data_IF_892548292886
#
_entry.id   IF_892548292886
#
_cell.length_a   1.000
_cell.length_b   1.000
_cell.length_c   1.000
_cell.angle_alpha   90.00
_cell.angle_beta   90.00
_cell.angle_gamma   90.00
#
_symmetry.space_group_name_H-M   'P 1'
#
loop_
_entity.id
_entity.type
_entity.pdbx_description
1 polymer ?
#
# COMPACT_ATOMS: atom_id res chain seq x y z
N UNK A 1 -18.16 -47.62 14.21
CA UNK A 1 -17.28 -46.69 15.35
C UNK A 1 -16.99 -45.71 15.11
N UNK A 2 -17.71 -44.90 15.51
CA UNK A 2 -17.60 -43.51 15.36
C UNK A 2 -16.71 -42.94 16.48
N UNK A 3 -15.89 -41.97 16.64
CA UNK A 3 -15.12 -41.58 17.31
C UNK A 3 -15.69 -40.22 18.10
N UNK A 4 -16.43 -40.29 19.19
CA UNK A 4 -17.12 -39.27 19.55
C UNK A 4 -16.38 -38.79 20.44
N UNK A 5 -15.26 -39.13 21.30
CA UNK A 5 -15.14 -39.22 22.70
C UNK A 5 -13.93 -38.52 22.69
N UNK A 6 -13.75 -37.45 21.98
CA UNK A 6 -12.37 -36.73 22.24
C UNK A 6 -12.15 -35.13 22.65
N UNK A 7 -13.53 -34.41 21.70
CA UNK A 7 -13.63 -32.73 22.23
C UNK A 7 -14.38 -32.08 22.73
N UNK A 8 -14.67 -33.64 24.31
CA UNK A 8 -15.50 -32.56 25.56
C UNK A 8 -14.57 -32.30 26.41
N UNK A 9 -13.17 -33.16 26.30
CA UNK A 9 -12.27 -32.74 27.24
C UNK A 9 -10.99 -31.42 27.10
N UNK A 10 -10.97 -30.86 26.04
CA UNK A 10 -10.18 -29.48 25.99
C UNK A 10 -11.05 -28.17 26.49
N UNK A 11 -12.37 -28.30 26.32
CA UNK A 11 -12.70 -26.64 26.65
C UNK A 11 -12.93 -26.96 28.08
N UNK A 12 -12.43 -27.84 29.21
CA UNK A 12 -12.75 -27.63 30.31
C UNK A 12 -11.31 -26.78 30.97
N UNK A 13 -10.21 -27.12 30.24
CA UNK A 13 -9.15 -26.03 30.73
C UNK A 13 -9.03 -24.73 30.53
N UNK A 14 -9.66 -23.99 29.79
CA UNK A 14 -9.56 -23.27 29.27
C UNK A 14 -10.35 -21.82 30.08
N UNK A 15 -10.99 -22.53 30.68
CA UNK A 15 -11.93 -21.51 31.60
C UNK A 15 -11.59 -21.90 33.05
N UNK A 16 -10.98 -22.41 33.48
CA UNK A 16 -10.09 -22.32 34.52
C UNK A 16 -8.97 -21.57 34.80
N UNK A 17 -7.97 -21.05 33.63
CA UNK A 17 -7.16 -20.93 33.90
C UNK A 17 -7.48 -19.05 33.42
N UNK A 18 -7.96 -18.56 32.81
CA UNK A 18 -9.20 -17.38 32.86
C UNK A 18 -9.33 -17.20 34.31
N UNK A 19 -9.92 -18.00 34.99
CA UNK A 19 -10.86 -17.33 36.05
C UNK A 19 -9.91 -17.00 37.35
N UNK A 20 -8.65 -17.66 37.04
CA UNK A 20 -7.26 -17.75 38.42
C UNK A 20 -6.65 -16.43 37.75
N UNK A 21 -6.47 -16.05 36.72
CA UNK A 21 -5.59 -14.77 36.14
C UNK A 21 -6.34 -13.72 36.60
N UNK A 22 -8.04 -13.22 36.88
CA UNK A 22 -8.96 -12.34 37.18
C UNK A 22 -8.81 -12.52 38.70
N UNK A 23 -8.63 -13.28 39.72
CA UNK A 23 -8.45 -13.08 40.79
C UNK A 23 -7.07 -12.71 41.73
N UNK A 24 -5.86 -12.37 40.80
CA UNK A 24 -5.09 -12.17 41.38
C UNK A 24 -4.33 -10.83 41.16
N UNK A 25 -4.99 -10.25 40.64
CA UNK A 25 -4.23 -8.90 40.59
C UNK A 25 -4.15 -7.66 41.99
N UNK A 26 -3.49 -7.50 42.26
CA UNK A 26 -3.05 -6.96 43.42
C UNK A 26 -3.75 -5.16 43.16
N UNK A 27 -4.52 -4.63 43.97
CA UNK A 27 -5.32 -3.46 43.87
C UNK A 27 -3.37 -2.55 44.81
N UNK A 28 -3.49 -1.58 43.67
CA UNK A 28 -2.75 -0.66 44.12
C UNK A 28 -3.33 0.99 44.90
N UNK A 29 -4.07 0.30 46.34
CA UNK A 29 -4.61 1.52 47.02
C UNK A 29 -3.37 2.29 47.92
N UNK A 30 -3.77 3.79 47.67
CA UNK A 30 -3.03 4.67 48.93
C UNK A 30 -1.29 4.44 48.82
N UNK A 31 -0.95 6.12 48.71
CA UNK A 31 -0.11 6.96 49.55
C UNK A 31 0.01 8.06 49.07
N UNK A 32 -0.97 9.17 50.10
CA UNK A 32 -0.79 10.04 50.72
C UNK A 32 0.06 11.56 50.08
N UNK A 33 -1.09 12.31 49.91
CA UNK A 33 -0.70 13.79 50.13
C UNK A 33 0.69 14.59 50.19
N UNK A 34 0.81 15.55 49.61
CA UNK A 34 1.36 16.53 49.14
C UNK A 34 1.27 17.58 48.42
N UNK A 35 0.94 19.12 48.83
CA UNK A 35 0.74 20.25 48.21
C UNK A 35 1.63 20.55 47.68
N UNK A 36 1.25 21.83 46.93
CA UNK A 36 2.39 22.03 45.57
C UNK A 36 3.26 23.23 45.52
N UNK A 37 3.75 23.45 44.93
CA UNK A 37 4.27 24.75 44.47
C UNK A 37 3.34 25.06 42.55
N UNK A 38 2.68 25.73 42.27
CA UNK A 38 2.19 26.20 40.91
C UNK A 38 2.78 26.08 40.07
N UNK A 39 2.11 27.08 38.60
CA UNK A 39 2.05 25.79 36.85
C UNK A 39 3.45 26.26 36.58
N UNK A 40 4.04 25.82 35.83
CA UNK A 40 4.82 26.41 34.34
C UNK A 40 4.11 25.69 32.78
N UNK A 41 2.74 26.39 32.67
CA UNK A 41 2.48 25.67 31.69
C UNK A 41 3.60 25.53 30.58
N UNK A 42 4.01 24.10 29.86
CA UNK A 42 4.44 23.73 28.87
C UNK A 42 3.78 23.41 28.20
N UNK A 43 3.29 24.22 27.07
CA UNK A 43 2.12 23.82 25.93
C UNK A 43 2.85 22.92 25.03
N UNK A 44 2.99 21.78 24.80
CA UNK A 44 3.77 20.53 23.74
C UNK A 44 2.70 21.10 22.23
N UNK A 45 3.50 21.30 21.62
CA UNK A 45 2.73 21.76 19.97
C UNK A 45 3.32 20.54 19.11
N UNK A 46 2.77 19.31 19.62
CA UNK A 46 3.32 18.18 18.89
C UNK A 46 1.56 17.42 18.10
N UNK A 47 1.30 18.76 17.24
CA UNK A 47 0.38 17.63 15.92
C UNK A 47 0.67 18.58 14.51
N UNK A 48 1.06 19.77 14.19
CA UNK A 48 1.35 20.47 13.22
C UNK A 48 2.32 19.93 11.95
N UNK A 49 3.39 19.13 12.43
CA UNK A 49 4.53 19.10 11.54
C UNK A 49 4.03 17.43 10.82
N UNK A 50 3.37 16.32 11.55
CA UNK A 50 3.31 15.13 10.71
C UNK A 50 1.78 15.79 9.50
N UNK A 51 0.96 16.29 9.96
CA UNK A 51 -0.09 16.85 9.12
C UNK A 51 0.48 17.38 7.65
N UNK A 52 1.29 18.78 8.11
CA UNK A 52 1.88 19.07 6.87
C UNK A 52 2.63 18.41 6.04
N UNK A 53 3.55 17.64 6.69
CA UNK A 53 4.43 16.96 5.69
C UNK A 53 3.08 15.87 4.94
N UNK A 54 2.15 15.10 5.20
CA UNK A 54 1.41 14.92 4.84
C UNK A 54 0.49 14.86 3.20
N UNK A 55 0.26 16.22 3.20
CA UNK A 55 0.05 17.13 2.49
C UNK A 55 1.10 17.48 1.33
N UNK A 56 2.25 17.65 2.07
CA UNK A 56 2.65 18.10 0.55
C UNK A 56 3.69 16.77 0.40
N UNK A 57 3.48 15.74 0.64
CA UNK A 57 3.14 13.85 -0.03
C UNK A 57 2.78 13.66 -0.93
N UNK A 58 1.05 14.45 -0.62
CA UNK A 58 -0.10 14.07 -1.13
C UNK A 58 0.02 14.83 -2.31
N UNK A 59 0.79 16.53 -2.62
CA UNK A 59 0.31 16.99 -3.65
C UNK A 59 1.78 16.74 -4.62
N UNK A 60 2.92 16.27 -4.14
CA UNK A 60 3.97 16.20 -5.06
C UNK A 60 3.66 14.57 -5.66
N UNK A 61 2.86 13.54 -5.02
CA UNK A 61 2.77 12.41 -5.25
C UNK A 61 1.15 12.98 -6.97
N UNK A 62 0.22 13.36 -6.56
CA UNK A 62 -0.98 14.04 -7.29
C UNK A 62 -0.27 14.39 -8.97
N UNK A 63 0.70 15.33 -8.52
CA UNK A 63 1.64 16.18 -9.58
C UNK A 63 2.07 14.77 -10.67
N UNK A 64 2.63 13.86 -9.77
CA UNK A 64 3.23 12.91 -10.84
C UNK A 64 2.39 12.05 -11.56
N UNK A 65 1.52 12.13 -11.29
CA UNK A 65 0.50 11.18 -11.89
C UNK A 65 0.53 10.92 -13.49
N UNK A 66 -0.33 10.04 -14.35
CA UNK A 66 -0.19 9.77 -15.48
C UNK A 66 -1.23 10.88 -15.91
N UNK A 67 -1.34 11.13 -17.24
CA UNK A 67 -2.22 11.87 -17.33
C UNK A 67 -3.56 10.95 -17.70
N UNK A 68 -5.03 11.68 -18.30
CA UNK A 68 -5.76 10.59 -18.52
C UNK A 68 -6.60 10.63 -17.79
N UNK A 69 -6.20 11.18 -16.51
CA UNK A 69 -7.51 10.50 -15.19
C UNK A 69 -8.15 12.35 -14.92
N UNK A 70 -9.76 12.31 -15.06
CA UNK A 70 -10.60 13.89 -15.00
C UNK A 70 -10.53 13.77 -13.55
N UNK A 71 -10.77 15.54 -13.35
CA UNK A 71 -11.04 15.39 -12.04
C UNK A 71 -11.68 15.01 -11.20
N UNK A 72 -11.92 14.66 -10.25
CA UNK A 72 -11.93 13.59 -9.01
C UNK A 72 -12.19 12.17 -9.43
N UNK A 73 -11.08 11.83 -10.39
CA UNK A 73 -10.91 10.64 -10.41
C UNK A 73 -10.32 9.86 -9.91
N UNK A 74 -9.33 10.42 -8.81
CA UNK A 74 -8.14 10.40 -7.77
C UNK A 74 -8.98 10.82 -6.66
N UNK A 75 -8.10 10.31 -5.60
CA UNK A 75 -8.56 10.54 -4.24
C UNK A 75 -7.25 10.05 -3.77
N UNK A 76 -6.46 10.64 -2.36
CA UNK A 76 -5.82 10.63 -1.48
C UNK A 76 -6.76 9.29 -0.84
N UNK A 77 -5.49 8.41 -0.05
CA UNK A 77 -5.72 7.60 1.11
C UNK A 77 -4.76 7.35 1.90
N UNK A 78 -5.13 6.92 3.25
CA UNK A 78 -4.60 6.93 4.13
C UNK A 78 -3.21 5.92 3.81
N UNK A 79 -2.06 6.34 3.47
CA UNK A 79 -0.77 5.57 3.21
C UNK A 79 -0.53 4.36 4.42
N UNK A 80 0.09 3.46 3.56
CA UNK A 80 0.18 2.19 4.37
C UNK A 80 1.48 2.34 5.10
N UNK A 81 1.97 1.76 6.35
CA UNK A 81 3.83 2.15 7.05
C UNK A 81 4.30 2.08 5.52
N UNK A 82 5.37 3.13 5.58
CA UNK A 82 6.25 3.31 4.53
C UNK A 82 6.50 3.94 3.74
N UNK A 83 5.16 4.20 3.44
CA UNK A 83 4.32 5.07 2.23
C UNK A 83 4.53 6.42 2.36
N UNK A 84 5.04 7.46 2.13
CA UNK A 84 4.59 8.91 2.26
C UNK A 84 3.06 9.18 1.65
N UNK A 85 2.71 9.16 0.61
CA UNK A 85 1.17 9.08 0.33
C UNK A 85 1.04 8.35 -0.53
N UNK A 86 -0.21 8.08 -0.70
CA UNK A 86 -0.88 7.14 -1.58
C UNK A 86 -2.16 7.62 -2.09
N UNK A 87 -2.12 7.54 -3.40
CA UNK A 87 -4.11 7.89 -4.35
C UNK A 87 -4.33 6.68 -4.90
N UNK A 88 -5.73 6.36 -5.01
CA UNK A 88 -6.25 5.29 -5.54
C UNK A 88 -7.18 6.35 -6.51
N UNK A 89 -6.89 6.13 -7.93
CA UNK A 89 -7.87 6.44 -8.98
C UNK A 89 -8.44 5.35 -9.74
N UNK A 90 -10.38 6.12 -10.07
CA UNK A 90 -10.64 5.54 -10.53
C UNK A 90 -10.23 5.26 -12.29
N UNK A 91 -11.39 5.08 -13.53
CA UNK A 91 -11.12 4.61 -14.74
C UNK A 91 -10.36 6.22 -15.68
N UNK A 92 -9.11 5.83 -15.85
CA UNK A 92 -8.29 6.50 -17.25
C UNK A 92 -9.27 6.04 -18.56
N UNK A 93 -9.33 7.65 -18.85
CA UNK A 93 -10.27 8.15 -19.77
C UNK A 93 -9.08 7.79 -21.35
N UNK A 94 -8.20 7.65 -21.33
CA UNK A 94 -7.32 8.10 -22.69
C UNK A 94 -7.71 6.07 -23.26
N UNK A 95 -7.37 5.79 -24.34
CA UNK A 95 -7.70 5.01 -24.88
C UNK A 95 -6.71 3.71 -24.34
N UNK A 96 -7.43 2.62 -23.97
CA UNK A 96 -6.68 1.39 -23.62
C UNK A 96 -6.38 1.85 -22.14
N UNK A 97 -6.62 3.03 -21.27
CA UNK A 97 -6.17 3.21 -19.95
C UNK A 97 -6.87 2.43 -18.96
N UNK A 98 -6.22 2.30 -17.65
CA UNK A 98 -6.68 1.33 -16.89
C UNK A 98 -8.26 1.65 -15.97
N UNK A 99 -9.29 0.80 -15.62
CA UNK A 99 -10.07 0.91 -14.70
C UNK A 99 -9.74 0.88 -13.50
N UNK A 100 -9.05 0.95 -12.97
CA UNK A 100 -7.93 1.12 -11.25
C UNK A 100 -6.45 1.32 -11.54
N UNK A 101 -6.99 2.41 -10.86
CA UNK A 101 -4.93 2.20 -10.36
C UNK A 101 -4.48 2.72 -9.11
N UNK A 102 -3.73 2.48 -8.30
CA UNK A 102 -2.88 3.05 -6.69
C UNK A 102 -1.44 3.27 -7.19
N UNK A 103 -1.45 4.77 -6.70
CA UNK A 103 0.17 5.19 -6.86
C UNK A 103 0.33 5.61 -5.45
N UNK A 104 2.04 4.84 -5.07
CA UNK A 104 2.73 5.00 -3.43
C UNK A 104 3.72 5.99 -3.74
N UNK A 105 3.92 6.92 -3.23
CA UNK A 105 5.12 7.98 -2.99
C UNK A 105 5.98 7.24 -1.36
N UNK A 106 7.14 7.10 -2.03
CA UNK A 106 8.00 6.45 -0.65
C UNK A 106 9.14 7.31 -0.89
N UNK A 107 9.69 6.85 0.10
CA UNK A 107 10.89 7.75 0.92
C UNK A 107 12.60 6.98 0.46
N UNK A 108 12.74 6.07 0.16
CA UNK A 108 13.95 5.36 0.00
C UNK A 108 13.94 4.20 -0.61
N UNK A 109 14.39 3.70 -1.50
CA UNK A 109 14.61 2.69 -2.36
C UNK A 109 14.26 1.24 -1.43
N UNK A 110 14.75 0.93 0.06
CA UNK A 110 14.34 -0.31 0.33
C UNK A 110 12.94 -0.17 0.76
N UNK A 111 11.97 0.86 0.91
CA UNK A 111 10.58 0.87 0.63
C UNK A 111 10.02 1.15 -0.56
N UNK A 112 10.62 1.49 -1.77
CA UNK A 112 10.01 1.02 -3.22
C UNK A 112 9.94 -0.17 -3.52
N UNK A 113 11.44 -0.81 -3.13
CA UNK A 113 11.29 -2.77 -3.24
C UNK A 113 10.40 -3.33 -2.36
N UNK A 114 10.20 -2.72 -1.12
CA UNK A 114 8.85 -3.54 0.08
C UNK A 114 7.38 -3.30 -0.74
N UNK A 115 6.95 -2.38 -1.37
CA UNK A 115 5.80 -1.86 -1.96
C UNK A 115 6.03 -1.95 -3.22
N UNK A 116 6.86 -2.42 -3.63
CA UNK A 116 6.55 -3.18 -4.98
C UNK A 116 6.24 -4.54 -5.03
N UNK A 117 6.80 -5.28 -3.69
CA UNK A 117 6.50 -6.85 -3.25
C UNK A 117 5.54 -6.65 -2.88
N UNK A 118 4.52 -5.54 -1.88
CA UNK A 118 3.29 -6.18 -1.64
C UNK A 118 2.28 -5.65 -2.38
N UNK A 119 2.33 -4.69 -3.82
CA UNK A 119 1.82 -4.53 -4.85
C UNK A 119 1.81 -6.15 -5.48
N UNK A 120 2.48 -6.90 -5.53
CA UNK A 120 2.23 -8.04 -6.78
C UNK A 120 2.06 -9.33 -5.84
N UNK A 121 1.99 -9.37 -4.69
CA UNK A 121 2.16 -10.81 -4.01
C UNK A 121 0.91 -11.45 -3.83
N UNK A 122 -0.23 -10.40 -4.23
CA UNK A 122 -1.57 -10.81 -4.38
C UNK A 122 -1.88 -11.47 -5.69
N UNK A 123 -1.18 -11.56 -6.99
CA UNK A 123 -1.18 -11.36 -8.38
C UNK A 123 -0.74 -12.72 -8.80
N UNK A 124 -0.96 -13.40 -9.58
CA UNK A 124 -0.61 -13.81 -10.78
C UNK A 124 0.37 -13.68 -12.03
N UNK A 125 1.24 -14.41 -11.51
CA UNK A 125 2.19 -13.66 -12.76
C UNK A 125 2.75 -14.50 -13.85
N UNK A 126 2.54 -13.32 -14.95
CA UNK A 126 3.00 -13.94 -16.74
C UNK A 126 4.13 -12.77 -16.73
N UNK A 127 4.60 -13.20 -17.96
CA UNK A 127 5.45 -12.34 -18.95
C UNK A 127 4.91 -11.54 -19.64
N UNK A 128 5.30 -10.65 -19.49
CA UNK A 128 4.88 -9.12 -20.55
C UNK A 128 4.50 -9.05 -21.81
N UNK A 129 3.74 -8.53 -22.40
CA UNK A 129 3.33 -8.94 -23.82
C UNK A 129 4.36 -8.45 -24.62
N UNK A 130 5.14 -9.44 -25.75
CA UNK A 130 6.34 -9.70 -26.58
C UNK A 130 7.16 -10.28 -25.39
N UNK A 131 6.77 -11.29 -24.81
CA UNK A 131 6.95 -12.29 -23.85
C UNK A 131 8.74 -11.83 -23.04
N UNK A 132 8.64 -10.43 -23.04
CA UNK A 132 9.43 -9.96 -21.46
C UNK A 132 9.33 -10.52 -20.69
N UNK A 133 10.47 -10.40 -19.62
CA UNK A 133 10.44 -11.18 -18.57
C UNK A 133 10.09 -10.24 -17.55
N UNK A 134 9.25 -10.89 -16.68
CA UNK A 134 8.55 -10.40 -15.59
C UNK A 134 8.45 -11.13 -14.39
N UNK A 135 9.07 -9.98 -13.12
CA UNK A 135 9.71 -8.83 -13.32
C UNK A 135 10.62 -8.85 -13.99
N UNK A 136 11.45 -7.67 -14.53
CA UNK A 136 12.30 -7.15 -14.67
C UNK A 136 12.46 -5.71 -15.12
N UNK A 137 13.84 -5.10 -15.57
CA UNK A 137 14.27 -3.83 -15.62
C UNK A 137 13.42 -2.81 -16.57
N UNK A 138 13.00 -2.06 -16.21
CA UNK A 138 12.20 -1.00 -17.62
C UNK A 138 13.31 0.24 -17.63
N UNK A 139 12.75 0.21 -19.42
CA UNK A 139 13.69 1.78 -19.27
C UNK A 139 13.33 2.95 -20.08
N UNK A 140 13.05 3.90 -19.75
CA UNK A 140 12.57 5.17 -20.92
C UNK A 140 12.98 5.25 -21.72
N UNK A 141 12.30 5.39 -23.25
CA UNK A 141 12.87 5.63 -24.77
C UNK A 141 13.84 7.12 -24.76
N UNK A 142 13.68 7.99 -23.76
CA UNK A 142 14.57 8.69 -23.65
C UNK A 142 15.86 8.75 -23.16
N UNK A 143 15.99 7.29 -22.07
CA UNK A 143 16.88 6.64 -21.35
C UNK A 143 17.46 5.56 -21.83
N UNK A 144 17.62 5.36 -22.93
CA UNK A 144 17.45 3.57 -23.16
C UNK A 144 18.46 2.61 -22.20
N UNK A 145 19.60 3.54 -22.19
CA UNK A 145 20.92 2.79 -21.38
C UNK A 145 21.10 3.13 -19.79
N UNK A 146 19.40 3.68 -19.12
CA UNK A 146 19.69 3.75 -17.53
C UNK A 146 18.20 2.87 -16.97
N UNK A 147 18.43 2.16 -16.76
CA UNK A 147 17.26 1.33 -15.50
C UNK A 147 16.41 2.41 -14.95
N UNK A 148 15.27 2.55 -15.43
CA UNK A 148 14.23 3.59 -14.65
C UNK A 148 13.75 2.84 -13.39
N UNK A 149 13.21 1.71 -13.38
CA UNK A 149 12.90 0.59 -12.58
C UNK A 149 12.37 -0.77 -12.67
N UNK A 150 11.85 -1.40 -12.17
CA UNK A 150 11.23 -2.72 -12.34
C UNK A 150 9.91 -2.86 -12.70
N UNK A 151 9.38 -3.39 -13.88
CA UNK A 151 8.09 -4.21 -14.43
C UNK A 151 7.77 -5.07 -14.10
N UNK A 152 6.41 -5.46 -13.90
CA UNK A 152 5.78 -6.50 -13.42
C UNK A 152 4.53 -6.98 -14.19
N UNK A 153 4.12 -8.03 -14.81
CA UNK A 153 2.87 -8.22 -15.42
C UNK A 153 2.15 -9.52 -14.69
N UNK A 154 0.82 -8.99 -14.29
CA UNK A 154 0.23 -10.17 -13.66
C UNK A 154 -0.95 -10.03 -13.73
N UNK A 155 -2.16 -11.11 -13.25
CA UNK A 155 -3.56 -11.15 -13.08
C UNK A 155 -3.81 -10.79 -11.74
N UNK A 156 -4.39 -9.76 -11.65
CA UNK A 156 -5.22 -9.68 -10.20
C UNK A 156 -6.91 -10.01 -10.14
N UNK A 157 -7.13 -11.10 -9.52
CA UNK A 157 -8.68 -11.30 -9.72
C UNK A 157 -8.86 -11.52 -11.19
N UNK A 158 -8.19 -12.57 -11.90
CA UNK A 158 -8.15 -12.37 -13.54
C UNK A 158 -8.67 -11.24 -14.00
N UNK A 159 -8.26 -10.30 -13.66
CA UNK A 159 -7.68 -9.15 -14.41
C UNK A 159 -6.47 -9.04 -15.02
N UNK A 160 -5.90 -8.63 -15.98
CA UNK A 160 -4.57 -8.31 -16.37
C UNK A 160 -4.36 -6.76 -15.60
N UNK A 161 -2.95 -6.72 -15.04
CA UNK A 161 -2.36 -5.81 -14.10
C UNK A 161 -0.76 -5.20 -14.39
N UNK A 162 -0.60 -4.51 -14.12
CA UNK A 162 1.29 -3.76 -14.52
C UNK A 162 1.16 -3.32 -13.61
N UNK A 163 2.40 -3.59 -12.60
CA UNK A 163 2.74 -2.67 -11.83
C UNK A 163 4.54 -2.49 -11.91
N UNK A 164 4.90 -1.32 -11.79
CA UNK A 164 6.39 -0.64 -11.86
C UNK A 164 6.83 0.18 -10.79
N UNK A 165 8.12 0.33 -10.87
CA UNK A 165 8.46 1.25 -9.77
C UNK A 165 8.89 2.42 -10.86
N UNK A 166 9.40 3.52 -10.24
CA UNK A 166 9.80 4.62 -10.85
C UNK A 166 11.07 5.27 -9.83
N UNK A 167 12.36 4.80 -10.13
CA UNK A 167 13.32 4.92 -8.96
C UNK A 167 13.63 6.39 -8.84
N UNK A 168 13.54 7.33 -10.06
CA UNK A 168 13.69 8.94 -10.22
C UNK A 168 13.12 9.45 -9.01
N UNK A 169 11.54 8.90 -9.53
CA UNK A 169 9.85 9.59 -8.68
C UNK A 169 10.28 9.47 -7.45
N UNK A 170 10.49 8.24 -6.61
CA UNK A 170 10.07 7.37 -5.87
C UNK A 170 8.87 6.25 -5.86
N UNK A 171 8.57 6.47 -6.81
CA UNK A 171 6.84 5.61 -6.51
C UNK A 171 6.52 4.62 -7.40
N UNK A 172 5.85 3.64 -6.61
CA UNK A 172 4.98 2.42 -7.20
C UNK A 172 3.59 2.61 -7.79
N UNK A 173 3.74 2.21 -8.77
CA UNK A 173 2.52 2.21 -9.71
C UNK A 173 1.42 0.86 -10.13
N UNK A 174 0.69 0.46 -9.58
CA UNK A 174 -0.05 -0.48 -9.97
C UNK A 174 -1.51 -0.15 -10.77
N UNK A 175 -1.69 -0.75 -11.68
CA UNK A 175 -2.78 -0.72 -12.33
C UNK A 175 -3.39 -1.78 -13.43
N UNK A 176 -4.78 -1.75 -13.23
CA UNK A 176 -5.61 -2.68 -13.70
C UNK A 176 -6.44 -2.40 -14.48
N UNK A 177 -6.82 -3.52 -15.57
CA UNK A 177 -8.23 -3.90 -16.69
C UNK A 177 -9.22 -3.89 -15.43
N UNK A 178 -10.18 -3.36 -16.68
CA UNK A 178 -11.89 -4.22 -15.76
C UNK A 178 -11.49 -5.18 -16.17
N UNK A 179 -13.16 -5.73 -15.90
CA UNK A 179 -13.76 -7.15 -16.65
C UNK A 179 -14.11 -7.51 -18.21
N UNK A 180 -14.00 -5.93 -18.87
CA UNK A 180 -14.32 -5.64 -19.62
C UNK A 180 -13.54 -4.93 -20.62
N UNK A 181 -12.35 -5.18 -20.33
CA UNK A 181 -10.80 -4.23 -20.98
C UNK A 181 -10.20 -3.01 -20.21
N UNK A 182 -9.29 -2.56 -20.20
CA UNK A 182 -8.36 -3.03 -21.73
C UNK A 182 -7.93 -4.60 -21.03
N UNK A 183 -7.88 -5.11 -23.01
CA UNK A 183 -6.57 -6.78 -22.67
C UNK A 183 -5.47 -6.83 -22.38
N UNK A 184 -4.93 -7.24 -21.96
CA UNK A 184 -3.10 -6.97 -21.55
C UNK A 184 -2.39 -6.19 -22.07
N UNK A 185 -2.44 -7.06 -23.93
CA UNK A 185 -1.44 -6.00 -24.60
C UNK A 185 -2.40 -4.54 -25.06
N UNK A 186 -3.20 -4.43 -24.69
CA UNK A 186 -3.73 -2.69 -24.54
C UNK A 186 -3.41 -2.35 -22.95
N UNK A 187 -3.62 -2.62 -22.05
CA UNK A 187 -3.04 -1.90 -20.83
C UNK A 187 -1.71 -2.09 -20.98
N UNK A 188 -0.55 -3.06 -21.46
CA UNK A 188 0.34 -2.78 -21.40
C UNK A 188 1.34 -1.05 -22.53
N UNK A 189 0.62 -1.40 -23.56
CA UNK A 189 0.35 0.22 -24.17
C UNK A 189 0.63 1.60 -23.33
N UNK A 190 -1.10 0.90 -23.10
CA UNK A 190 -1.03 2.12 -22.18
C UNK A 190 -0.05 2.59 -21.26
N UNK A 191 0.61 1.49 -20.48
CA UNK A 191 1.73 1.65 -19.51
C UNK A 191 2.70 2.61 -20.51
N UNK A 192 3.32 1.33 -21.58
CA UNK A 192 4.51 2.20 -22.37
C UNK A 192 4.64 3.70 -22.78
N UNK A 193 3.35 3.95 -22.81
CA UNK A 193 2.82 5.75 -23.57
C UNK A 193 3.21 6.28 -22.17
N UNK A 194 2.67 5.99 -20.88
CA UNK A 194 2.56 6.88 -19.90
C UNK A 194 3.35 6.67 -18.58
N UNK A 195 4.68 6.15 -18.95
CA UNK A 195 5.87 5.59 -18.02
C UNK A 195 6.87 6.48 -17.97
#
# INVERSE_FOLDING_TARGET
MTPVGIVAAVIGVAVVAGLIFWLTRPSQDDVQQATPPAPTTASAPVTTTTTATSSESDERLVRQLPKGYPSGACETLPAPEGVLAQVNCARNVDPDGPESAIFSLVADRASLENAFNDAIAATVRVDCPGKIQSPGPWRRNATPDRVSGQLYCGFSNGQPTVVWTDEEKMTVSAVRAGPTGPTFPQLYAWWSSHS
#
